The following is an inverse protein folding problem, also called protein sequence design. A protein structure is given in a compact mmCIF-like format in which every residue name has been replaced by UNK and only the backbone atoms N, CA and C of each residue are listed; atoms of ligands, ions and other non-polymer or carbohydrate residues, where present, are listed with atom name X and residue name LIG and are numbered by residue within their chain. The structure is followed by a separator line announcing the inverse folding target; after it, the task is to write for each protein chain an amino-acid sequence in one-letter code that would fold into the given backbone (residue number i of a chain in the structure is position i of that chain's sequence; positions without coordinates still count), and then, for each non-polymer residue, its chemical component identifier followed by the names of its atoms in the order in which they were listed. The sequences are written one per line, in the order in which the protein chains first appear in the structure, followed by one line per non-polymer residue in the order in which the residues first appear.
data_IF_400691725415
#
_entry.id   IF_400691725415
#
_cell.length_a   1.000
_cell.length_b   1.000
_cell.length_c   1.000
_cell.angle_alpha   90.00
_cell.angle_beta   90.00
_cell.angle_gamma   90.00
#
_symmetry.space_group_name_H-M   'P 1'
#
loop_
_entity.id
_entity.type
_entity.pdbx_description
1 polymer ?
#
# COMPACT_ATOMS: atom_id res chain seq x y z
N UNK A 1 -10.49 -32.65 37.66
CA UNK A 1 -9.10 -32.42 37.95
C UNK A 1 -8.15 -32.18 36.51
N UNK A 2 -8.57 -31.16 35.81
CA UNK A 2 -7.57 -31.03 34.64
C UNK A 2 -5.68 -30.51 34.75
N UNK A 3 -5.30 -31.51 33.92
CA UNK A 3 -3.80 -31.58 33.77
C UNK A 3 -3.33 -30.86 33.11
N UNK A 4 -2.59 -29.18 33.16
CA UNK A 4 -2.10 -28.47 32.02
C UNK A 4 -0.85 -29.15 31.88
N UNK A 5 -0.75 -29.14 30.32
CA UNK A 5 0.24 -29.95 30.11
C UNK A 5 1.37 -28.57 30.24
N UNK A 6 2.75 -28.86 30.46
CA UNK A 6 3.81 -27.72 30.93
C UNK A 6 4.27 -27.25 29.89
N UNK A 7 4.23 -27.43 28.21
CA UNK A 7 4.60 -26.77 26.98
C UNK A 7 3.48 -25.79 26.65
N UNK A 8 2.75 -24.85 27.33
CA UNK A 8 1.77 -23.80 26.70
C UNK A 8 2.76 -22.69 26.76
N UNK A 9 4.14 -22.88 26.12
CA UNK A 9 4.60 -21.30 25.16
C UNK A 9 3.69 -20.13 25.46
N UNK A 10 4.45 -19.08 26.20
CA UNK A 10 3.62 -17.76 25.94
C UNK A 10 3.31 -17.48 24.54
N UNK A 11 2.02 -17.69 24.63
CA UNK A 11 1.05 -16.89 22.86
C UNK A 11 1.93 -15.55 22.89
N UNK A 12 2.53 -15.37 22.28
CA UNK A 12 2.73 -14.31 22.03
C UNK A 12 1.82 -13.57 21.10
N UNK A 13 1.19 -12.81 21.67
CA UNK A 13 -0.36 -11.75 20.86
C UNK A 13 -0.03 -11.21 19.74
N UNK A 14 1.27 -11.36 19.10
CA UNK A 14 1.75 -10.30 17.93
C UNK A 14 1.65 -11.38 16.91
N UNK A 15 1.48 -11.82 15.90
CA UNK A 15 1.53 -12.61 14.34
C UNK A 15 2.99 -11.99 14.06
N UNK A 16 3.47 -12.78 13.80
CA UNK A 16 4.83 -12.88 13.05
C UNK A 16 5.08 -12.15 11.99
N UNK A 17 6.16 -11.58 11.72
CA UNK A 17 6.22 -10.30 10.21
C UNK A 17 5.81 -10.92 8.73
N UNK A 18 5.80 -12.16 8.62
CA UNK A 18 5.95 -12.27 7.36
C UNK A 18 4.47 -12.80 7.16
N UNK A 19 3.82 -13.55 8.08
CA UNK A 19 2.42 -13.86 8.31
C UNK A 19 1.96 -12.24 8.65
N UNK A 20 1.87 -11.22 9.13
CA UNK A 20 1.20 -9.95 9.01
C UNK A 20 1.31 -9.66 7.47
N UNK A 21 2.73 -9.53 7.14
CA UNK A 21 2.53 -9.29 5.39
C UNK A 21 1.68 -10.04 4.36
N UNK A 22 1.42 -11.06 4.77
CA UNK A 22 0.77 -12.29 3.84
C UNK A 22 -0.92 -11.73 4.29
N UNK A 23 -1.05 -11.39 5.31
CA UNK A 23 -2.71 -11.16 5.72
C UNK A 23 -2.64 -9.40 4.71
N UNK A 24 -1.61 -8.64 4.75
CA UNK A 24 -1.56 -7.58 4.22
C UNK A 24 -1.70 -7.65 2.72
N UNK A 25 -1.02 -8.44 1.88
CA UNK A 25 -1.57 -9.01 1.05
C UNK A 25 -2.49 -9.96 0.26
N UNK A 26 -3.46 -9.46 1.27
CA UNK A 26 -4.92 -10.52 1.00
C UNK A 26 -4.63 -12.10 0.79
N UNK A 27 -3.25 -12.96 1.51
CA UNK A 27 -2.99 -14.01 1.45
C UNK A 27 -3.46 -14.77 2.09
N UNK A 28 -4.62 -14.61 2.70
CA UNK A 28 -5.19 -15.31 4.05
C UNK A 28 -5.25 -16.85 4.28
N UNK A 29 -5.02 -17.38 3.38
CA UNK A 29 -4.81 -19.05 3.50
C UNK A 29 -3.92 -19.32 4.02
N UNK A 30 -2.42 -18.51 3.06
CA UNK A 30 -1.20 -18.77 3.19
C UNK A 30 -0.56 -18.23 4.46
N UNK A 31 -1.09 -17.03 5.12
CA UNK A 31 -0.96 -16.67 6.88
C UNK A 31 -1.29 -17.89 7.28
N UNK A 32 -2.44 -18.36 7.10
CA UNK A 32 -3.22 -19.62 8.50
C UNK A 32 -2.57 -20.17 7.95
N UNK A 33 -1.84 -20.96 6.77
CA UNK A 33 -1.02 -22.29 7.13
C UNK A 33 0.12 -22.22 7.39
N UNK A 34 0.96 -20.73 7.09
CA UNK A 34 2.91 -20.30 7.90
C UNK A 34 2.10 -20.28 9.10
N UNK A 35 1.55 -19.84 9.93
CA UNK A 35 1.15 -19.53 11.41
C UNK A 35 1.19 -21.05 12.00
N UNK A 36 0.28 -21.39 11.52
CA UNK A 36 -0.34 -23.08 11.84
C UNK A 36 1.07 -24.14 11.90
N UNK A 37 1.93 -24.04 10.91
CA UNK A 37 3.24 -24.45 10.50
C UNK A 37 4.35 -23.99 11.79
N UNK A 38 4.85 -22.82 11.39
CA UNK A 38 5.65 -21.89 12.08
C UNK A 38 5.52 -22.28 13.91
N UNK A 39 3.93 -22.08 14.20
CA UNK A 39 4.04 -21.80 15.84
C UNK A 39 3.46 -23.45 16.16
N UNK A 40 3.47 -24.29 15.57
CA UNK A 40 2.85 -25.66 15.81
C UNK A 40 1.39 -25.97 16.43
N UNK A 41 0.98 -24.70 16.04
CA UNK A 41 -0.54 -24.85 16.43
C UNK A 41 -2.14 -25.31 15.16
N UNK A 42 -2.96 -25.85 16.02
CA UNK A 42 -3.86 -25.82 15.11
C UNK A 42 -4.69 -24.80 13.99
N UNK A 43 -4.92 -25.55 13.29
CA UNK A 43 -5.39 -24.71 11.72
C UNK A 43 -6.62 -23.47 12.62
N UNK A 44 -7.16 -23.78 12.92
CA UNK A 44 -8.72 -23.19 13.73
C UNK A 44 -8.06 -22.21 14.77
N UNK A 45 -6.93 -22.63 15.69
CA UNK A 45 -6.48 -21.61 16.42
C UNK A 45 -5.73 -20.53 15.39
N UNK A 46 -4.84 -21.24 14.44
CA UNK A 46 -4.38 -19.94 13.68
C UNK A 46 -5.47 -18.86 13.20
N UNK A 47 -6.35 -19.52 12.54
CA UNK A 47 -7.17 -18.92 11.61
C UNK A 47 -7.78 -18.12 12.58
N UNK A 48 -8.56 -18.15 14.03
CA UNK A 48 -9.16 -17.16 14.81
C UNK A 48 -8.10 -15.80 14.82
N UNK A 49 -6.90 -15.87 15.03
CA UNK A 49 -5.42 -15.19 15.47
C UNK A 49 -5.18 -14.25 14.38
N UNK A 50 -5.31 -14.59 13.13
CA UNK A 50 -5.21 -13.92 11.19
C UNK A 50 -6.78 -13.32 11.57
N UNK A 51 -7.92 -14.25 12.00
CA UNK A 51 -9.12 -13.29 12.06
C UNK A 51 -9.34 -11.87 12.56
N UNK A 52 -8.72 -11.99 14.14
CA UNK A 52 -8.66 -11.14 15.25
C UNK A 52 -7.67 -10.06 14.52
N UNK A 53 -6.82 -9.92 13.83
CA UNK A 53 -5.70 -9.02 13.09
C UNK A 53 -6.62 -8.90 11.98
N UNK A 54 -6.86 -9.18 10.97
CA UNK A 54 -7.78 -8.84 9.83
C UNK A 54 -8.45 -7.53 10.52
N UNK A 55 -9.73 -8.00 11.50
CA UNK A 55 -10.76 -7.40 11.88
C UNK A 55 -9.74 -5.41 12.72
N UNK A 56 -8.40 -6.10 13.42
CA UNK A 56 -7.81 -5.02 14.09
C UNK A 56 -7.47 -3.94 13.03
N UNK A 57 -6.79 -4.57 11.78
CA UNK A 57 -6.16 -4.16 10.89
C UNK A 57 -7.15 -3.39 10.23
N UNK A 58 -8.38 -3.62 9.89
CA UNK A 58 -9.45 -3.33 9.16
C UNK A 58 -10.18 -1.79 9.74
N UNK A 59 -10.32 -1.85 11.21
CA UNK A 59 -10.62 -0.71 12.69
C UNK A 59 -9.48 0.51 12.54
N UNK A 60 -8.25 -0.17 12.10
CA UNK A 60 -7.26 1.01 12.13
C UNK A 60 -6.71 1.52 10.93
N UNK A 61 -7.37 1.00 9.77
CA UNK A 61 -8.01 1.57 8.70
C UNK A 61 -8.84 2.66 8.39
N UNK A 62 -10.19 2.22 8.95
CA UNK A 62 -11.15 2.84 9.07
C UNK A 62 -10.64 4.38 10.05
N UNK A 63 -10.06 4.28 11.15
CA UNK A 63 -9.61 5.29 12.02
C UNK A 63 -9.05 6.04 11.02
N UNK A 64 -7.69 5.42 10.33
CA UNK A 64 -7.33 6.52 9.36
C UNK A 64 -7.89 7.19 8.74
N UNK A 65 -9.05 6.55 8.03
CA UNK A 65 -9.66 7.35 6.62
C UNK A 65 -10.69 8.32 7.44
N UNK A 66 -11.29 8.31 8.83
CA UNK A 66 -12.03 9.13 9.60
C UNK A 66 -11.10 10.56 10.14
N UNK A 67 -9.82 9.98 10.47
CA UNK A 67 -9.10 11.01 10.88
C UNK A 67 -8.66 12.32 9.69
N UNK A 68 -8.07 11.14 8.57
CA UNK A 68 -7.89 12.52 7.13
C UNK A 68 -9.09 13.22 6.77
N UNK A 69 -10.57 12.68 6.79
CA UNK A 69 -12.16 12.84 6.49
C UNK A 69 -12.03 14.31 7.49
N UNK A 70 -11.98 13.93 9.14
CA UNK A 70 -12.37 14.90 9.67
C UNK A 70 -11.38 15.85 9.74
N UNK A 71 -9.97 15.67 9.27
CA UNK A 71 -9.06 16.92 8.63
C UNK A 71 -9.46 17.44 7.19
N UNK A 72 -10.55 16.99 6.69
CA UNK A 72 -10.72 17.73 5.36
C UNK A 72 -11.84 18.08 5.58
N UNK A 73 -12.40 17.93 6.70
CA UNK A 73 -14.26 18.42 6.48
C UNK A 73 -14.61 17.43 5.70
N UNK A 74 -14.65 16.38 5.54
CA UNK A 74 -15.86 15.21 4.98
C UNK A 74 -16.13 14.72 5.87
N UNK A 75 -17.38 14.16 5.41
CA UNK A 75 -18.62 13.74 6.77
C UNK A 75 -18.40 12.36 6.78
N UNK A 76 -18.57 11.79 8.32
CA UNK A 76 -18.00 10.73 8.67
C UNK A 76 -18.89 8.97 7.65
N UNK A 77 -19.87 9.44 7.01
CA UNK A 77 -21.11 8.71 6.42
C UNK A 77 -20.66 8.34 5.08
N UNK A 78 -19.52 8.87 4.68
CA UNK A 78 -19.31 8.76 3.07
C UNK A 78 -18.34 7.62 3.11
N UNK A 79 -17.49 7.57 4.08
CA UNK A 79 -16.67 6.47 4.23
C UNK A 79 -17.28 5.57 5.16
N UNK A 80 -18.26 4.77 5.63
CA UNK A 80 -18.42 3.67 5.85
C UNK A 80 -18.10 2.60 5.11
N UNK A 81 -16.73 1.34 5.38
CA UNK A 81 -16.63 0.11 4.41
C UNK A 81 -17.61 -0.99 4.29
N UNK A 82 -18.67 -0.51 5.50
CA UNK A 82 -19.85 -1.50 5.24
C UNK A 82 -21.12 -1.47 4.56
N UNK A 83 -20.92 -0.55 3.64
CA UNK A 83 -21.81 -0.62 2.64
C UNK A 83 -22.14 -1.87 1.89
N UNK A 84 -22.32 -2.93 1.93
CA UNK A 84 -22.55 -3.97 1.16
C UNK A 84 -23.57 -5.35 2.21
N UNK A 85 -24.87 -4.36 2.38
CA UNK A 85 -25.68 -4.98 3.12
C UNK A 85 -27.83 -4.73 2.95
N UNK A 86 -27.83 -3.85 1.70
CA UNK A 86 -29.25 -3.88 0.85
C UNK A 86 -29.34 -4.93 -0.36
N UNK A 87 -29.64 -5.93 -1.05
CA UNK A 87 -30.88 -6.35 -0.45
C UNK A 87 -31.61 -8.08 -0.71
N UNK A 88 -31.31 -8.80 0.21
CA UNK A 88 -32.01 -10.33 0.21
C UNK A 88 -33.41 -10.50 -0.66
N UNK A 89 -34.43 -9.41 -1.02
CA UNK A 89 -35.29 -9.30 -1.89
C UNK A 89 -35.45 -9.08 -3.00
N UNK A 90 -34.55 -9.37 -3.88
CA UNK A 90 -35.19 -8.72 -5.31
C UNK A 90 -34.32 -10.02 -6.04
N UNK A 91 -34.99 -11.31 -5.83
CA UNK A 91 -34.88 -12.71 -6.10
C UNK A 91 -36.49 -12.72 -7.29
N UNK A 92 -36.84 -11.93 -8.21
CA UNK A 92 -37.67 -12.26 -8.95
C UNK A 92 -38.07 -11.28 -9.93
N UNK A 93 -37.18 -10.30 -10.95
CA UNK A 93 -37.48 -9.62 -12.10
C UNK A 93 -36.29 -9.52 -13.07
N UNK A 94 -36.19 -10.18 -13.99
CA UNK A 94 -35.59 -10.24 -15.41
C UNK A 94 -35.09 -8.99 -15.83
N UNK A 95 -33.98 -8.37 -15.33
CA UNK A 95 -33.30 -7.41 -16.44
C UNK A 95 -31.70 -6.98 -16.13
N UNK A 96 -31.09 -7.97 -16.80
CA UNK A 96 -29.76 -7.61 -16.80
C UNK A 96 -29.45 -6.43 -16.97
N UNK A 97 -28.83 -5.27 -15.69
CA UNK A 97 -28.61 -4.44 -16.02
C UNK A 97 -27.29 -4.35 -16.28
N UNK A 98 -26.45 -4.44 -17.62
CA UNK A 98 -24.88 -4.55 -17.84
C UNK A 98 -24.56 -3.36 -17.72
N UNK A 99 -23.67 -3.31 -16.35
CA UNK A 99 -23.16 -2.60 -15.61
C UNK A 99 -21.62 -2.21 -16.34
N UNK A 100 -22.14 -1.25 -17.48
CA UNK A 100 -21.58 -0.77 -18.67
C UNK A 100 -20.46 0.05 -17.85
N UNK A 101 -19.17 -0.09 -16.94
CA UNK A 101 -18.32 0.19 -16.62
C UNK A 101 -18.15 1.93 -16.73
N UNK A 102 -18.50 2.70 -16.58
CA UNK A 102 -18.30 4.41 -16.60
C UNK A 102 -16.62 4.20 -16.18
N UNK A 103 -16.03 4.20 -17.02
CA UNK A 103 -14.45 4.66 -17.43
C UNK A 103 -14.91 6.26 -17.23
N UNK A 104 -14.44 6.36 -15.69
CA UNK A 104 -14.25 7.51 -15.14
C UNK A 104 -13.22 8.10 -15.64
N UNK A 105 -13.06 9.68 -15.72
CA UNK A 105 -11.50 10.20 -16.24
C UNK A 105 -10.63 9.84 -15.32
N UNK A 106 -9.67 9.12 -15.44
CA UNK A 106 -8.60 8.56 -14.91
C UNK A 106 -7.93 9.61 -15.14
N UNK A 107 -8.13 10.76 -16.15
CA UNK A 107 -7.10 12.41 -16.22
C UNK A 107 -7.23 13.11 -15.02
N UNK A 108 -8.66 12.94 -14.66
CA UNK A 108 -8.74 14.61 -13.51
C UNK A 108 -8.52 14.15 -12.63
N UNK A 109 -8.58 12.89 -11.62
CA UNK A 109 -8.11 12.32 -10.56
C UNK A 109 -6.97 12.35 -9.95
N UNK A 110 -5.74 11.92 -10.60
CA UNK A 110 -4.69 11.63 -11.10
C UNK A 110 -3.98 13.31 -10.93
N UNK A 111 -4.34 14.32 -11.75
CA UNK A 111 -4.02 15.56 -12.12
C UNK A 111 -4.32 16.30 -10.50
N UNK A 112 -5.47 16.38 -9.94
CA UNK A 112 -5.61 17.14 -8.83
C UNK A 112 -4.69 16.57 -7.80
N UNK A 113 -4.64 14.93 -7.47
CA UNK A 113 -3.49 14.82 -6.93
C UNK A 113 -2.14 14.76 -7.36
N UNK A 114 -1.89 15.11 -8.28
CA UNK A 114 -0.48 15.63 -8.44
C UNK A 114 -0.20 17.40 -8.11
N UNK A 115 -1.54 18.11 -8.19
CA UNK A 115 -1.29 19.47 -8.36
C UNK A 115 -1.17 19.75 -6.45
N UNK A 116 -1.74 18.94 -5.57
CA UNK A 116 -1.59 18.80 -4.28
C UNK A 116 -0.26 18.63 -3.92
N UNK A 117 0.02 17.53 -4.52
CA UNK A 117 1.36 17.04 -4.17
C UNK A 117 3.00 18.68 -4.16
N UNK A 118 2.72 18.68 -5.88
CA UNK A 118 3.62 19.80 -6.09
C UNK A 118 3.28 20.89 -5.30
N UNK A 119 2.25 21.58 -4.98
CA UNK A 119 2.03 22.22 -4.23
C UNK A 119 2.35 22.07 -2.64
N UNK A 120 2.81 21.00 -2.14
CA UNK A 120 3.04 20.84 -0.39
C UNK A 120 4.94 20.73 -1.10
N UNK A 121 5.50 20.44 -1.97
CA UNK A 121 6.53 20.24 -2.64
C UNK A 121 7.52 21.60 -2.15
N UNK A 122 6.27 22.39 -3.31
CA UNK A 122 6.98 24.06 -3.48
C UNK A 122 6.83 24.63 -1.72
N UNK A 123 5.97 24.42 -1.18
CA UNK A 123 5.90 24.66 0.21
C UNK A 123 7.22 24.45 1.34
N UNK A 124 7.17 23.33 0.69
CA UNK A 124 8.63 22.66 1.77
C UNK A 124 9.57 23.07 1.09
N UNK A 125 10.12 24.02 0.57
CA UNK A 125 10.92 24.74 -0.07
C UNK A 125 11.84 23.63 -0.68
N UNK A 126 11.37 22.92 -1.17
CA UNK A 126 12.34 21.59 -2.14
C UNK A 126 12.50 22.42 -3.55
N UNK A 127 13.28 23.46 -3.93
CA UNK A 127 13.97 23.70 -5.15
C UNK A 127 14.46 22.58 -5.89
N UNK A 128 13.36 22.93 -6.79
CA UNK A 128 13.73 21.64 -8.06
C UNK A 128 15.22 21.54 -8.38
N UNK A 129 16.38 21.09 -8.49
CA UNK A 129 17.81 21.60 -8.22
C UNK A 129 17.69 21.57 -10.30
N UNK A 130 17.78 22.68 -9.78
CA UNK A 130 17.68 23.62 -11.43
C UNK A 130 18.94 22.38 -12.49
N UNK A 131 19.80 21.77 -11.80
CA UNK A 131 20.47 21.19 -13.05
C UNK A 131 20.78 19.61 -12.46
N UNK A 132 19.89 18.73 -13.54
CA UNK A 132 19.47 17.50 -12.71
C UNK A 132 21.08 16.88 -12.45
N UNK A 133 21.11 15.76 -11.67
CA UNK A 133 22.25 14.97 -11.17
C UNK A 133 23.03 14.45 -12.71
N UNK A 134 22.71 14.26 -13.25
CA UNK A 134 23.01 13.61 -15.10
C UNK A 134 24.09 14.60 -15.39
N UNK A 135 23.62 16.00 -15.36
CA UNK A 135 24.83 17.00 -16.13
C UNK A 135 25.55 16.88 -15.69
N UNK A 136 26.21 16.86 -14.39
CA UNK A 136 27.56 16.90 -13.75
C UNK A 136 28.19 15.35 -14.50
N UNK A 137 27.31 14.43 -14.31
CA UNK A 137 28.17 13.04 -15.40
C UNK A 137 28.52 13.87 -16.89
N UNK A 138 27.70 14.24 -17.73
CA UNK A 138 27.94 14.59 -18.94
C UNK A 138 28.87 16.00 -19.00
N UNK A 139 29.21 16.56 -18.15
CA UNK A 139 30.19 17.47 -17.86
C UNK A 139 31.61 16.90 -17.75
N UNK A 140 31.72 16.24 -17.47
CA UNK A 140 32.99 15.01 -17.14
C UNK A 140 33.28 14.25 -18.51
N UNK A 141 32.17 13.82 -18.97
CA UNK A 141 32.44 12.92 -20.13
C UNK A 141 33.09 14.06 -21.46
N UNK A 142 31.88 15.19 -21.34
CA UNK A 142 32.78 16.73 -22.61
C UNK A 142 34.35 16.98 -22.30
N UNK A 143 34.43 16.65 -20.95
CA UNK A 143 35.81 17.50 -20.62
C UNK A 143 37.04 16.24 -20.96
N UNK A 144 36.52 15.10 -20.79
CA UNK A 144 37.48 13.79 -21.21
C UNK A 144 37.39 13.76 -23.03
N UNK A 145 36.31 13.62 -23.42
CA UNK A 145 36.67 13.78 -24.91
C UNK A 145 37.16 15.40 -25.23
N UNK A 146 37.20 15.95 -24.88
CA UNK A 146 37.79 17.87 -25.61
C UNK A 146 39.48 17.10 -24.92
N UNK A 147 39.76 16.59 -24.13
CA UNK A 147 41.16 16.42 -24.03
C UNK A 147 41.42 15.34 -24.62
N UNK A 148 40.97 14.09 -25.22
CA UNK A 148 41.54 13.12 -26.02
C UNK A 148 41.58 13.71 -27.19
N UNK A 149 40.18 14.82 -28.06
CA UNK A 149 40.82 15.43 -28.92
C UNK A 149 42.00 16.56 -29.25
N UNK A 150 42.04 17.00 -28.46
CA UNK A 150 43.34 17.54 -28.13
C UNK A 150 44.38 17.14 -28.19
N UNK A 151 44.82 16.20 -27.52
CA UNK A 151 45.95 15.10 -27.71
C UNK A 151 46.20 14.52 -29.32
N UNK A 152 44.77 14.25 -29.71
CA UNK A 152 44.99 13.73 -31.02
C UNK A 152 45.22 14.69 -32.02
N UNK A 153 44.43 15.61 -31.83
CA UNK A 153 44.46 17.07 -33.08
C UNK A 153 46.41 17.44 -32.54
N UNK A 154 46.94 17.22 -31.58
CA UNK A 154 48.51 17.96 -31.41
C UNK A 154 49.25 16.91 -31.75
N UNK A 155 49.11 15.68 -32.26
CA UNK A 155 49.83 14.52 -32.59
C UNK A 155 49.57 14.38 -34.01
N UNK A 156 48.29 14.48 -34.42
CA UNK A 156 48.02 14.04 -36.15
C UNK A 156 47.88 15.65 -36.48
N UNK A 157 48.30 16.85 -36.34
CA UNK A 157 48.35 18.16 -36.50
C UNK A 157 49.39 18.70 -36.76
#
# INVERSE_FOLDING_TARGET
MFNPDPSSKPVSPKLPKDVIMMVEKNNLVMAIKTLAQDENISMDEAKVRIDAYETALKVKQQQKLNTIANKQGISNHAISFDREQETKEELESGKLIKTRVKTTKQTQGFKDLQQGVDSRLNNLGYKKPLIPYWTKRLLLIVVIMAGLFWILWRVFG
#
